data_IF_703924429009
#
_entry.id   IF_703924429009
#
_cell.length_a   1.000
_cell.length_b   1.000
_cell.length_c   1.000
_cell.angle_alpha   90.00
_cell.angle_beta   90.00
_cell.angle_gamma   90.00
#
_symmetry.space_group_name_H-M   'P 1'
#
loop_
_entity.id
_entity.type
_entity.pdbx_description
1 polymer ?
#
# COMPACT_ATOMS: atom_id res chain seq x y z
N UNK A 1 19.73 17.17 2.20
CA UNK A 1 18.34 16.75 1.64
C UNK A 1 19.26 15.79 0.54
N UNK A 2 18.75 14.41 -0.15
CA UNK A 2 19.00 13.83 -1.12
C UNK A 2 17.71 13.99 -1.67
N UNK A 3 17.30 13.74 -2.86
CA UNK A 3 16.69 13.20 -4.11
C UNK A 3 15.73 12.38 -3.65
N UNK A 4 15.77 11.78 -2.74
CA UNK A 4 15.02 10.23 -2.27
C UNK A 4 14.42 10.57 -1.06
N UNK A 5 14.67 11.76 -0.77
CA UNK A 5 14.01 12.32 0.36
C UNK A 5 12.94 13.65 0.44
N UNK A 6 13.04 13.61 -0.81
CA UNK A 6 11.95 14.98 -1.28
C UNK A 6 10.46 14.64 -1.66
N UNK A 7 9.46 15.82 -1.64
CA UNK A 7 8.38 15.38 -2.00
C UNK A 7 8.52 16.81 -3.05
N UNK A 8 8.40 16.97 -4.23
CA UNK A 8 8.29 18.55 -4.18
C UNK A 8 7.13 18.42 -5.17
N UNK A 9 6.59 19.59 -4.35
CA UNK A 9 4.88 20.15 -4.82
C UNK A 9 4.60 21.15 -5.58
N UNK A 10 3.65 21.01 -6.76
CA UNK A 10 3.92 22.23 -7.76
C UNK A 10 2.16 22.90 -6.91
N UNK A 11 2.24 24.18 -6.76
CA UNK A 11 1.18 25.35 -6.61
C UNK A 11 0.75 25.41 -7.68
N UNK A 12 -0.75 24.73 -7.51
CA UNK A 12 -1.69 24.69 -8.55
C UNK A 12 -3.49 25.29 -7.92
N UNK A 13 -3.46 26.31 -8.67
CA UNK A 13 -5.13 26.92 -8.37
C UNK A 13 -6.03 26.21 -8.91
N UNK A 14 -6.86 25.59 -8.41
CA UNK A 14 -7.82 24.93 -8.70
C UNK A 14 -9.40 25.54 -8.70
N UNK A 15 -10.02 24.85 -9.65
CA UNK A 15 -11.41 25.55 -10.54
C UNK A 15 -12.73 26.16 -9.21
N UNK A 16 -11.87 25.76 -7.85
CA UNK A 16 -12.93 25.76 -6.65
C UNK A 16 -12.49 26.92 -5.57
N UNK A 17 -11.74 28.23 -6.60
CA UNK A 17 -11.00 28.94 -5.85
C UNK A 17 -10.19 29.08 -4.60
N UNK A 18 -9.60 28.06 -4.60
CA UNK A 18 -8.38 27.13 -3.75
C UNK A 18 -7.19 27.01 -4.18
N UNK A 19 -6.09 27.60 -3.41
CA UNK A 19 -5.27 26.97 -3.89
C UNK A 19 -4.23 25.72 -3.47
N UNK A 20 -3.95 24.44 -3.81
CA UNK A 20 -4.10 23.36 -3.97
C UNK A 20 -2.12 23.50 -3.66
N UNK A 21 -1.77 22.29 -3.00
CA UNK A 21 -0.22 21.65 -3.32
C UNK A 21 -0.03 19.90 -4.08
N UNK A 22 0.12 19.81 -5.04
CA UNK A 22 -0.24 18.90 -5.70
C UNK A 22 1.37 18.68 -6.34
N UNK A 23 1.36 17.11 -5.44
CA UNK A 23 2.95 16.12 -5.57
C UNK A 23 3.29 15.80 -6.95
N UNK A 24 4.16 15.84 -7.23
CA UNK A 24 5.19 15.41 -8.77
C UNK A 24 5.57 14.30 -8.60
N UNK A 25 5.80 12.85 -9.35
CA UNK A 25 6.15 12.38 -9.04
C UNK A 25 7.98 12.53 -9.72
N UNK A 26 8.88 12.07 -8.76
CA UNK A 26 10.07 12.17 -9.18
C UNK A 26 10.31 12.49 -10.45
N UNK A 27 10.54 11.10 -11.51
CA UNK A 27 10.58 10.98 -12.72
C UNK A 27 9.62 12.14 -13.90
N UNK A 28 9.10 13.23 -13.08
CA UNK A 28 8.51 13.63 -14.07
C UNK A 28 8.76 15.25 -13.77
N UNK A 29 9.57 15.62 -12.79
CA UNK A 29 10.17 16.95 -11.98
C UNK A 29 10.22 17.82 -13.46
N UNK A 30 11.38 17.14 -14.58
CA UNK A 30 12.37 18.24 -15.44
C UNK A 30 10.94 19.03 -16.53
N UNK A 31 10.04 17.83 -16.49
CA UNK A 31 8.80 17.97 -17.43
C UNK A 31 8.01 18.47 -17.50
N UNK A 32 7.56 19.01 -15.87
CA UNK A 32 6.54 19.81 -15.20
C UNK A 32 6.86 20.68 -14.85
N UNK A 33 7.54 21.20 -14.48
CA UNK A 33 8.21 22.33 -13.42
C UNK A 33 8.64 23.42 -14.62
N UNK A 34 8.31 24.65 -15.17
CA UNK A 34 8.72 25.79 -15.71
C UNK A 34 9.30 26.79 -14.82
N UNK A 35 9.92 28.11 -15.09
CA UNK A 35 10.75 28.98 -14.68
C UNK A 35 10.12 29.66 -14.03
N UNK A 36 8.86 29.94 -13.89
CA UNK A 36 7.84 30.97 -13.10
C UNK A 36 6.83 30.16 -12.13
N UNK A 37 6.90 28.72 -11.60
CA UNK A 37 6.23 27.89 -11.06
C UNK A 37 7.10 28.23 -9.69
N UNK A 38 5.79 28.41 -8.33
CA UNK A 38 5.69 28.33 -7.13
C UNK A 38 6.03 26.77 -7.06
N UNK A 39 7.16 26.49 -6.71
CA UNK A 39 7.20 24.86 -5.80
C UNK A 39 7.66 24.82 -4.42
N UNK A 40 7.25 23.89 -3.67
CA UNK A 40 7.35 23.63 -2.85
C UNK A 40 7.81 22.26 -2.47
N UNK A 41 9.19 22.55 -1.54
CA UNK A 41 10.05 21.39 -1.02
C UNK A 41 9.72 21.05 0.24
N UNK A 42 9.29 19.68 0.28
CA UNK A 42 8.51 19.26 1.41
C UNK A 42 9.36 17.51 2.06
N UNK A 43 10.30 17.80 3.24
CA UNK A 43 10.60 16.06 3.42
C UNK A 43 9.95 15.43 3.18
N UNK A 44 9.88 14.37 2.58
CA UNK A 44 9.11 12.82 2.46
C UNK A 44 8.80 12.43 4.37
N UNK A 45 7.56 12.61 4.56
CA UNK A 45 7.85 12.36 6.05
C UNK A 45 8.83 11.00 5.85
N UNK A 46 9.14 10.74 7.00
CA UNK A 46 9.45 9.59 7.42
C UNK A 46 8.50 8.64 8.27
N UNK A 47 7.56 7.96 7.69
CA UNK A 47 6.77 7.15 8.78
C UNK A 47 7.23 7.15 10.32
N UNK A 48 6.55 7.63 11.13
CA UNK A 48 7.30 7.02 12.35
C UNK A 48 8.02 5.21 12.64
N UNK A 49 8.99 5.54 12.76
CA UNK A 49 9.50 4.14 12.98
C UNK A 49 8.78 3.44 14.67
N UNK A 50 8.06 3.02 13.97
CA UNK A 50 7.02 2.26 14.76
C UNK A 50 8.06 1.22 15.68
N UNK A 51 7.70 0.87 17.11
CA UNK A 51 8.70 0.14 17.55
C UNK A 51 8.06 -1.53 17.46
N UNK A 52 8.28 -2.58 17.86
CA UNK A 52 7.39 -3.67 18.45
C UNK A 52 6.28 -3.18 19.09
N UNK A 53 7.22 -3.09 19.90
CA UNK A 53 6.10 -2.56 21.92
C UNK A 53 5.28 -1.35 21.13
N UNK A 54 4.72 -0.58 19.92
CA UNK A 54 3.62 0.18 20.11
C UNK A 54 3.33 -0.40 18.61
N UNK A 55 3.56 -1.68 17.83
CA UNK A 55 2.64 -2.05 16.61
C UNK A 55 1.34 -2.75 17.91
N UNK A 56 0.44 -1.97 17.13
CA UNK A 56 -0.81 -2.50 17.51
C UNK A 56 -1.23 -4.20 17.42
N UNK A 57 -0.87 -5.26 17.91
CA UNK A 57 -1.68 -6.55 17.24
C UNK A 57 -3.23 -6.86 16.91
N UNK A 58 -3.36 -7.80 16.61
CA UNK A 58 -4.38 -7.68 15.55
C UNK A 58 -4.55 -8.65 13.87
N UNK A 59 -5.92 -8.60 13.66
CA UNK A 59 -6.29 -9.19 12.68
C UNK A 59 -6.53 -8.64 11.27
N UNK A 60 -5.81 -8.92 9.75
CA UNK A 60 -6.02 -8.00 9.07
C UNK A 60 -6.52 -8.81 7.94
N UNK A 61 -6.92 -8.37 6.45
CA UNK A 61 -8.08 -8.92 5.47
C UNK A 61 -6.45 -9.21 4.23
N UNK A 62 -6.55 -10.27 4.26
CA UNK A 62 -5.42 -10.36 2.97
C UNK A 62 -6.39 -10.42 1.29
N UNK A 63 -5.57 -9.96 0.25
CA UNK A 63 -6.21 -9.26 -0.79
C UNK A 63 -4.88 -9.90 -1.63
N UNK A 64 -5.41 -10.49 -3.12
CA UNK A 64 -4.71 -10.94 -3.61
C UNK A 64 -4.75 -10.31 -4.79
N UNK A 65 -4.00 -9.62 -5.65
CA UNK A 65 -3.08 -8.66 -6.76
C UNK A 65 -2.82 -9.07 -8.17
N UNK A 66 -3.29 -9.09 -9.42
CA UNK A 66 -2.91 -9.94 -10.59
C UNK A 66 -2.63 -8.34 -11.02
N UNK A 67 -1.43 -8.83 -11.97
CA UNK A 67 -1.22 -7.55 -13.46
C UNK A 67 -2.10 -8.59 -14.53
N UNK A 68 -3.37 -7.63 -14.95
CA UNK A 68 -3.90 -7.93 -16.53
C UNK A 68 -3.24 -6.87 -17.33
N UNK A 69 -4.05 -6.96 -18.72
CA UNK A 69 -3.44 -5.81 -19.66
C UNK A 69 -3.90 -4.64 -19.13
N UNK A 70 -4.88 -4.23 -18.48
CA UNK A 70 -5.88 -3.03 -18.19
C UNK A 70 -5.78 -2.22 -16.92
N UNK A 71 -4.93 -3.09 -15.75
CA UNK A 71 -4.39 -2.58 -14.89
C UNK A 71 -4.12 -3.81 -13.87
N UNK A 72 -4.36 -3.58 -12.38
CA UNK A 72 -4.07 -4.52 -11.85
C UNK A 72 -5.58 -4.79 -11.09
N UNK A 73 -5.86 -5.89 -10.91
CA UNK A 73 -7.18 -6.45 -10.38
C UNK A 73 -7.18 -7.66 -8.92
N UNK A 74 -7.63 -6.94 -8.39
CA UNK A 74 -7.61 -7.40 -6.81
C UNK A 74 -8.87 -8.53 -6.26
N UNK A 75 -8.34 -9.45 -5.97
CA UNK A 75 -9.63 -10.24 -5.57
C UNK A 75 -10.47 -9.78 -4.50
N UNK A 76 -11.59 -10.12 -5.00
CA UNK A 76 -12.86 -9.51 -4.38
C UNK A 76 -12.57 -10.35 -2.51
N UNK A 77 -12.67 -9.55 -1.94
CA UNK A 77 -13.30 -9.83 -0.28
C UNK A 77 -14.37 -10.39 0.05
N UNK A 78 -14.81 -11.71 0.51
CA UNK A 78 -16.06 -12.32 0.55
C UNK A 78 -16.54 -11.95 1.92
N UNK A 79 -17.94 -11.79 2.36
CA UNK A 79 -18.34 -11.15 3.44
C UNK A 79 -18.87 -12.64 4.76
N UNK A 80 -18.30 -13.58 4.21
CA UNK A 80 -18.65 -14.82 4.76
C UNK A 80 -17.22 -15.34 4.81
N UNK A 81 -16.37 -15.62 5.85
CA UNK A 81 -14.86 -16.22 5.86
C UNK A 81 -13.76 -16.05 5.40
N UNK A 82 -13.55 -14.30 5.86
CA UNK A 82 -12.35 -13.24 5.39
C UNK A 82 -11.16 -14.16 5.29
N UNK A 83 -10.77 -13.99 4.45
CA UNK A 83 -9.10 -14.64 4.50
C UNK A 83 -8.34 -13.52 5.46
N UNK A 84 -8.52 -13.76 6.53
CA UNK A 84 -7.91 -13.16 7.54
C UNK A 84 -6.53 -13.48 8.29
N UNK A 85 -5.87 -13.03 8.36
CA UNK A 85 -4.10 -13.51 9.16
C UNK A 85 -3.65 -12.30 10.23
N UNK A 86 -3.00 -12.86 11.36
CA UNK A 86 -2.20 -11.87 12.13
C UNK A 86 -1.69 -10.61 11.22
N UNK A 87 -1.26 -9.71 11.75
CA UNK A 87 -0.94 -8.69 11.33
C UNK A 87 0.42 -8.87 11.85
N UNK A 88 1.46 -9.33 10.48
CA UNK A 88 3.03 -9.42 10.49
C UNK A 88 3.64 -8.57 11.00
N UNK A 89 4.53 -8.54 12.16
CA UNK A 89 5.64 -7.68 12.73
C UNK A 89 6.73 -7.87 11.48
N UNK A 90 6.84 -8.59 10.12
CA UNK A 90 8.00 -8.61 9.26
C UNK A 90 7.38 -8.98 7.98
N UNK A 91 8.62 -8.96 7.18
CA UNK A 91 8.38 -9.63 6.00
C UNK A 91 8.60 -11.16 5.53
N UNK A 92 9.27 -11.07 6.69
CA UNK A 92 9.53 -12.97 6.39
C UNK A 92 8.02 -13.35 7.44
N UNK A 93 7.84 -13.12 8.29
CA UNK A 93 6.41 -13.40 9.36
C UNK A 93 5.21 -13.48 7.79
N UNK A 94 5.28 -12.22 7.59
CA UNK A 94 3.87 -11.86 6.39
C UNK A 94 4.34 -12.67 5.32
N UNK A 95 5.48 -13.40 4.59
CA UNK A 95 5.59 -14.80 3.63
C UNK A 95 4.99 -15.65 4.12
N UNK A 96 5.26 -16.35 5.19
CA UNK A 96 4.87 -17.76 5.83
C UNK A 96 3.15 -17.57 6.42
N UNK A 97 2.87 -16.07 6.64
CA UNK A 97 1.21 -16.13 6.91
C UNK A 97 0.67 -16.35 5.99
N UNK A 98 0.70 -15.66 4.69
CA UNK A 98 0.40 -15.38 3.41
C UNK A 98 -0.11 -16.87 2.66
N UNK A 99 1.42 -17.56 2.63
CA UNK A 99 1.25 -19.09 2.22
C UNK A 99 0.09 -19.74 2.95
N UNK A 100 0.05 -19.61 4.44
CA UNK A 100 -0.58 -20.51 5.42
C UNK A 100 -1.63 -19.84 5.01
N UNK A 101 -2.61 -18.55 4.72
CA UNK A 101 -3.69 -18.27 4.18
C UNK A 101 -4.07 -18.74 2.65
N UNK A 102 -3.42 -18.14 2.05
CA UNK A 102 -3.57 -19.16 0.72
C UNK A 102 -4.09 -20.59 0.73
N UNK A 103 -3.64 -21.03 1.20
CA UNK A 103 -3.64 -22.70 1.25
C UNK A 103 -4.99 -22.66 2.29
N UNK A 104 -5.21 -22.21 3.19
CA UNK A 104 -6.62 -22.35 4.06
C UNK A 104 -7.64 -21.93 3.03
N UNK A 105 -7.95 -20.50 1.92
CA UNK A 105 -8.53 -20.16 1.24
C UNK A 105 -8.32 -20.50 0.10
N UNK A 106 -8.07 -21.71 -0.30
CA UNK A 106 -7.38 -22.20 -1.89
C UNK A 106 -8.10 -21.68 -3.04
N UNK A 107 -9.87 -22.11 -2.87
CA UNK A 107 -10.74 -21.03 -3.64
C UNK A 107 -10.58 -20.15 -4.05
N UNK A 108 -10.23 -19.19 -3.16
CA UNK A 108 -10.18 -18.15 -3.44
C UNK A 108 -8.69 -17.22 -4.12
N UNK A 109 -7.81 -18.02 -3.14
CA UNK A 109 -6.30 -17.96 -3.86
C UNK A 109 -5.58 -18.55 -4.94
N UNK A 110 -6.89 -19.73 -5.74
CA UNK A 110 -6.21 -20.78 -6.71
C UNK A 110 -5.23 -19.78 -7.98
N UNK A 111 -5.61 -18.76 -8.15
CA UNK A 111 -4.46 -17.95 -8.69
C UNK A 111 -3.35 -17.81 -8.28
N UNK A 112 -3.18 -17.53 -7.02
CA UNK A 112 -1.77 -17.05 -6.54
C UNK A 112 -1.18 -18.19 -5.71
N UNK A 113 -1.43 -19.74 -5.81
CA UNK A 113 -1.29 -21.02 -5.91
C UNK A 113 -0.29 -21.46 -7.02
N UNK A 114 -1.06 -20.95 -7.95
CA UNK A 114 -0.54 -21.18 -9.48
C UNK A 114 0.51 -20.58 -9.64
N UNK A 115 0.84 -19.50 -9.13
CA UNK A 115 1.89 -18.39 -9.50
C UNK A 115 2.98 -18.17 -8.43
N UNK A 116 2.77 -19.35 -7.07
CA UNK A 116 4.04 -19.20 -5.99
C UNK A 116 5.03 -20.72 -6.18
N UNK A 117 4.67 -21.12 -7.50
CA UNK A 117 5.76 -22.19 -7.71
C UNK A 117 6.66 -21.56 -8.80
N UNK A 118 6.60 -20.32 -8.88
CA UNK A 118 7.57 -19.61 -10.08
C UNK A 118 8.48 -18.63 -9.17
N UNK A 119 10.02 -19.67 -8.87
CA UNK A 119 10.97 -19.22 -8.16
C UNK A 119 11.81 -17.82 -8.88
N UNK A 120 11.14 -17.40 -9.27
CA UNK A 120 11.52 -16.20 -9.76
C UNK A 120 10.66 -14.81 -9.39
N UNK A 121 9.75 -15.06 -8.73
CA UNK A 121 8.88 -14.19 -8.07
C UNK A 121 8.78 -14.05 -6.68
N UNK A 122 9.07 -12.84 -6.12
CA UNK A 122 8.90 -12.42 -4.96
C UNK A 122 7.64 -12.06 -4.50
N UNK A 123 7.22 -12.11 -3.16
CA UNK A 123 6.06 -11.32 -2.70
C UNK A 123 6.20 -9.68 -2.77
N UNK A 124 5.42 -9.00 -2.92
CA UNK A 124 5.38 -7.48 -3.19
C UNK A 124 3.81 -7.56 -2.58
N UNK A 125 4.47 -6.43 -1.42
CA UNK A 125 2.97 -6.31 -0.64
C UNK A 125 2.38 -4.36 -0.78
N UNK A 126 1.19 -4.47 -0.72
CA UNK A 126 0.46 -3.40 -0.84
C UNK A 126 0.11 -2.61 0.13
N UNK A 127 -0.27 -1.41 0.68
CA UNK A 127 -0.85 -1.02 1.15
C UNK A 127 -2.00 0.33 0.92
N UNK A 128 -3.21 -0.02 1.60
CA UNK A 128 -4.19 1.08 1.00
C UNK A 128 -3.69 2.52 1.54
N UNK A 129 -3.58 3.04 1.26
CA UNK A 129 -3.33 5.00 1.21
C UNK A 129 -5.01 5.63 1.49
N UNK A 130 -5.42 5.95 2.70
CA UNK A 130 -6.80 6.68 2.54
C UNK A 130 -6.49 8.15 2.09
N UNK A 131 -7.24 8.15 1.33
CA UNK A 131 -7.65 9.75 0.51
C UNK A 131 -7.59 10.83 1.77
N UNK A 132 -7.11 11.94 1.31
CA UNK A 132 -7.15 13.29 2.59
C UNK A 132 -8.30 13.70 2.63
N UNK A 133 -9.97 12.73 1.89
CA UNK A 133 -10.65 13.37 1.97
C UNK A 133 -11.63 11.80 1.95
N UNK A 134 -11.31 11.31 3.17
CA UNK A 134 -13.12 10.59 3.80
C UNK A 134 -12.96 10.29 5.15
N UNK A 135 -13.44 10.74 5.98
CA UNK A 135 -14.29 10.63 7.59
C UNK A 135 -14.20 9.12 7.26
N UNK A 136 -13.62 8.86 8.75
CA UNK A 136 -14.19 7.15 9.33
C UNK A 136 -15.28 6.22 8.20
N UNK A 137 -14.34 5.39 8.23
CA UNK A 137 -15.23 4.72 6.57
C UNK A 137 -16.19 4.08 8.14
N UNK A 138 -17.58 4.21 7.81
CA UNK A 138 -18.15 3.52 8.86
C UNK A 138 -18.80 1.46 8.31
N UNK A 139 -18.66 1.94 7.77
CA UNK A 139 -17.74 0.12 6.82
C UNK A 139 -17.13 -0.34 6.29
N UNK A 140 -16.19 -0.71 6.91
CA UNK A 140 -14.77 -1.43 6.31
C UNK A 140 -15.14 -2.51 5.15
N UNK A 141 -16.39 -3.01 4.85
CA UNK A 141 -16.96 -3.66 3.75
C UNK A 141 -17.41 -3.21 2.71
N UNK A 142 -17.58 -1.33 2.60
CA UNK A 142 -17.76 -0.68 1.53
C UNK A 142 -17.03 0.00 0.60
N UNK A 143 -15.45 -0.62 0.96
CA UNK A 143 -14.42 0.12 -0.28
C UNK A 143 -15.20 -0.04 -1.80
N UNK A 144 -15.15 1.16 -1.80
CA UNK A 144 -15.71 1.25 -3.39
C UNK A 144 -13.89 1.46 -3.65
N UNK A 145 -13.87 0.31 -3.94
CA UNK A 145 -12.65 0.01 -4.86
C UNK A 145 -12.01 1.04 -6.35
N UNK A 146 -12.13 2.28 -5.91
CA UNK A 146 -11.59 2.85 -7.31
C UNK A 146 -9.96 3.55 -6.30
N UNK A 147 -9.39 2.95 -5.49
CA UNK A 147 -8.97 3.64 -4.63
C UNK A 147 -7.06 3.05 -4.75
N UNK A 148 -6.47 3.81 -5.21
CA UNK A 148 -4.61 3.30 -5.24
C UNK A 148 -4.40 3.07 -4.37
N UNK A 149 -4.30 1.15 -4.56
CA UNK A 149 -3.21 0.61 -4.24
C UNK A 149 -1.44 0.94 -4.15
N UNK A 150 -0.90 1.05 -3.00
CA UNK A 150 0.60 1.47 -3.11
C UNK A 150 1.75 0.53 -2.60
N UNK A 151 2.67 0.46 -3.37
CA UNK A 151 3.51 -0.81 -3.27
C UNK A 151 4.22 0.06 -1.57
N UNK A 152 4.51 -1.25 -0.73
CA UNK A 152 5.19 -0.92 0.06
C UNK A 152 6.67 -0.29 -0.05
N UNK A 153 7.50 0.55 0.45
CA UNK A 153 8.88 1.29 0.08
C UNK A 153 9.82 -0.25 0.06
N UNK A 154 11.33 -0.68 -0.84
CA UNK A 154 11.75 -1.45 -0.81
C UNK A 154 12.76 -1.80 0.69
N UNK A 155 12.22 -0.49 1.45
CA UNK A 155 12.89 -0.95 2.99
C UNK A 155 12.63 -1.28 3.72
N UNK A 156 10.75 -1.88 3.72
CA UNK A 156 10.23 -2.18 4.28
C UNK A 156 10.85 -3.74 4.47
N UNK A 157 10.99 -4.47 3.62
CA UNK A 157 11.31 -5.62 2.83
C UNK A 157 12.66 -6.24 3.93
N UNK A 158 13.75 -4.77 4.69
CA UNK A 158 14.38 -5.82 5.37
C UNK A 158 14.18 -4.83 6.48
N UNK A 159 13.50 -3.66 6.93
CA UNK A 159 13.56 -2.75 8.43
C UNK A 159 12.44 -3.02 8.78
N UNK A 160 12.20 -3.91 10.04
CA UNK A 160 10.89 -4.04 10.60
C UNK A 160 10.23 -3.35 11.13
N UNK A 161 10.60 -2.34 11.49
CA UNK A 161 10.03 -0.67 12.18
C UNK A 161 9.34 -0.25 10.88
N UNK A 162 10.48 -0.22 9.75
CA UNK A 162 9.73 0.53 8.80
C UNK A 162 8.54 -0.42 8.01
N UNK A 163 8.57 -1.77 8.11
CA UNK A 163 7.46 -2.40 8.32
C UNK A 163 6.37 -2.15 8.45
N UNK A 164 6.44 -2.62 9.91
CA UNK A 164 5.39 -1.94 10.65
C UNK A 164 4.72 -0.73 10.40
N UNK A 165 5.29 0.08 10.26
CA UNK A 165 4.36 1.53 9.53
C UNK A 165 3.66 1.75 8.74
N UNK A 166 3.73 0.63 7.67
CA UNK A 166 3.25 0.27 5.84
C UNK A 166 2.16 -0.85 6.72
N UNK A 167 2.24 -1.63 7.06
CA UNK A 167 1.36 -2.91 7.63
C UNK A 167 0.26 -1.79 8.08
N UNK A 168 -1.10 -2.46 7.17
CA UNK A 168 -2.36 -1.72 7.68
C UNK A 168 -2.91 -2.12 9.32
N UNK A 169 -3.64 -1.44 9.50
CA UNK A 169 -3.95 -1.33 10.96
C UNK A 169 -5.05 -2.65 11.19
N UNK A 170 -5.29 -2.93 12.42
CA UNK A 170 -6.22 -4.26 12.71
C UNK A 170 -7.49 -4.34 11.92
N UNK A 171 -8.51 -5.03 11.02
CA UNK A 171 -9.65 -4.65 10.34
C UNK A 171 -9.36 -4.22 9.07
N UNK A 172 -8.56 -3.52 9.11
CA UNK A 172 -8.10 -3.20 7.24
C UNK A 172 -7.32 -4.19 6.02
N UNK A 173 -7.52 -3.83 4.92
CA UNK A 173 -7.16 -5.10 3.93
C UNK A 173 -5.50 -4.87 4.11
N UNK A 174 -4.93 -5.83 3.67
CA UNK A 174 -3.34 -6.20 3.18
C UNK A 174 -3.49 -6.23 1.54
N UNK A 175 -2.98 -5.97 0.46
CA UNK A 175 -2.65 -6.47 -0.85
C UNK A 175 -1.18 -7.68 -1.16
N UNK A 176 -1.45 -8.31 -1.43
CA UNK A 176 -0.33 -9.14 -2.03
C UNK A 176 -0.28 -9.17 -3.11
N UNK A 177 0.91 -9.32 -4.20
CA UNK A 177 1.22 -9.92 -5.40
C UNK A 177 2.42 -10.58 -5.52
N UNK A 178 2.47 -11.41 -6.59
CA UNK A 178 3.97 -11.95 -6.93
C UNK A 178 4.48 -11.46 -8.01
N UNK A 179 5.56 -10.66 -7.72
CA UNK A 179 6.43 -10.18 -9.08
C UNK A 179 7.79 -10.45 -9.41
#
# INVERSE_FOLDING_TARGET
MTFDNTILRLREYLNTNEWAWVDIPPNSWNEIIGPIDEIGLFPKERLPTVSEADFLHGNITLTYGRSQLSGTHWTEIPRNNLPCMSRPASYEEANASVLQCFAHHWKLFEDALKEIHDKNKRFVYYCFVPGPVHTYVKDPLTMDLREAWVAMPEEAYSNPDIWRAHVPISGAALGVMLK
#
